data_IF_649960912507
#
_entry.id   IF_649960912507
#
_cell.length_a   1.000
_cell.length_b   1.000
_cell.length_c   1.000
_cell.angle_alpha   90.00
_cell.angle_beta   90.00
_cell.angle_gamma   90.00
#
_symmetry.space_group_name_H-M   'P 1'
#
loop_
_entity.id
_entity.type
_entity.pdbx_description
1 polymer ?
#
# COMPACT_ATOMS: atom_id res chain seq x y z
N UNK A 1 -16.88 -16.19 6.53
CA UNK A 1 -15.59 -16.16 5.35
C UNK A 1 -14.40 -15.04 6.12
N UNK A 2 -13.44 -14.56 4.94
CA UNK A 2 -13.07 -13.68 5.39
C UNK A 2 -13.39 -12.62 4.58
N UNK A 3 -12.78 -11.26 5.89
CA UNK A 3 -13.37 -10.02 5.08
C UNK A 3 -12.78 -9.48 3.56
N UNK A 4 -13.37 -8.80 2.87
CA UNK A 4 -13.08 -8.53 1.23
C UNK A 4 -14.02 -7.49 0.89
N UNK A 5 -12.86 -6.14 0.39
CA UNK A 5 -13.74 -5.10 0.09
C UNK A 5 -12.93 -5.10 -1.22
N UNK A 6 -13.61 -5.39 -2.37
CA UNK A 6 -13.42 -5.64 -4.05
C UNK A 6 -14.80 -5.22 -4.73
N UNK A 7 -14.70 -4.36 -5.66
CA UNK A 7 -15.63 -4.94 -6.27
C UNK A 7 -15.35 -4.43 -7.90
N UNK A 8 -15.92 -5.19 -9.31
CA UNK A 8 -15.37 -4.20 -10.98
C UNK A 8 -16.39 -3.09 -10.45
N UNK A 9 -15.33 -2.41 -11.19
CA UNK A 9 -16.14 -0.64 -11.35
C UNK A 9 -16.20 0.40 -10.27
N UNK A 10 -15.32 0.28 -9.40
CA UNK A 10 -14.71 1.20 -8.38
C UNK A 10 -14.07 2.25 -8.91
N UNK A 11 -15.02 3.64 -8.45
CA UNK A 11 -14.27 4.85 -8.46
C UNK A 11 -12.99 5.18 -7.66
N UNK A 12 -11.91 5.56 -7.51
CA UNK A 12 -10.71 5.86 -7.42
C UNK A 12 -10.69 5.89 -5.99
N UNK A 13 -11.81 7.08 -5.05
CA UNK A 13 -12.18 6.80 -4.16
C UNK A 13 -12.64 5.47 -3.41
N UNK A 14 -13.37 4.66 -3.79
CA UNK A 14 -13.91 3.14 -3.63
C UNK A 14 -12.49 2.17 -3.33
N UNK A 15 -11.39 2.66 -4.26
CA UNK A 15 -10.10 1.71 -4.58
C UNK A 15 -9.36 2.24 -3.03
N UNK A 16 -9.42 3.46 -3.03
CA UNK A 16 -8.15 4.07 -1.43
C UNK A 16 -8.93 3.71 -0.40
N UNK A 17 -10.36 3.48 -0.14
CA UNK A 17 -11.20 3.00 0.78
C UNK A 17 -11.18 1.57 1.07
N UNK A 18 -11.40 0.54 0.25
CA UNK A 18 -11.34 -0.83 0.22
C UNK A 18 -9.59 -1.00 1.01
N UNK A 19 -8.32 -0.21 -0.03
CA UNK A 19 -7.07 -0.14 0.81
C UNK A 19 -6.99 -0.51 1.97
N UNK A 20 -7.38 1.12 2.43
CA UNK A 20 -7.82 1.28 3.83
C UNK A 20 -8.03 0.38 4.63
N UNK A 21 -9.25 -0.47 4.49
CA UNK A 21 -10.19 -1.35 5.03
C UNK A 21 -9.56 -2.67 4.94
N UNK A 22 -8.97 -3.05 4.06
CA UNK A 22 -8.26 -4.22 3.97
C UNK A 22 -6.72 -3.78 5.08
N UNK A 23 -6.65 -2.54 5.39
CA UNK A 23 -5.25 -2.49 6.25
C UNK A 23 -5.69 -2.33 7.40
N UNK A 24 -6.87 -2.03 7.53
CA UNK A 24 -7.43 -1.82 9.42
C UNK A 24 -8.13 -3.18 9.66
N UNK A 25 -7.46 -3.67 10.91
CA UNK A 25 -7.91 -5.03 11.46
C UNK A 25 -8.57 -4.81 12.99
N UNK A 26 -9.71 -4.31 12.72
CA UNK A 26 -10.54 -5.00 14.57
C UNK A 26 -9.78 -5.99 15.44
N UNK A 27 -10.04 -5.17 16.43
CA UNK A 27 -9.03 -6.44 17.83
C UNK A 27 -7.85 -6.85 17.74
N UNK A 28 -7.10 -6.26 17.00
CA UNK A 28 -5.51 -6.53 16.60
C UNK A 28 -4.82 -5.32 17.72
N UNK A 29 -3.39 -5.66 18.29
CA UNK A 29 -2.80 -4.60 19.25
C UNK A 29 -2.58 -3.10 18.53
N UNK A 30 -2.27 -3.33 16.90
CA UNK A 30 -2.09 -1.99 16.26
C UNK A 30 -3.15 -1.46 15.83
N UNK A 31 -4.16 -2.68 15.51
CA UNK A 31 -5.48 -2.03 14.57
C UNK A 31 -5.18 -2.65 12.76
N UNK A 32 -3.99 -3.13 12.96
CA UNK A 32 -3.25 -3.09 11.70
C UNK A 32 -2.78 -5.04 11.32
N UNK A 33 -2.34 -5.32 10.30
CA UNK A 33 -1.52 -6.21 9.45
C UNK A 33 -0.53 -6.71 10.16
N UNK A 34 0.08 -7.78 11.03
CA UNK A 34 1.51 -8.12 11.05
C UNK A 34 2.01 -8.72 9.30
N UNK A 35 1.67 -8.73 8.17
CA UNK A 35 2.49 -8.74 7.07
C UNK A 35 1.66 -8.60 6.11
N UNK A 36 1.83 -8.38 4.88
CA UNK A 36 1.52 -7.64 3.65
C UNK A 36 1.36 -8.18 2.31
N UNK A 37 0.22 -8.42 1.58
CA UNK A 37 1.00 -9.06 0.12
C UNK A 37 0.39 -8.28 -0.68
N UNK A 38 1.46 -7.59 -1.44
CA UNK A 38 1.08 -6.43 -1.74
C UNK A 38 1.22 -6.83 -4.19
N UNK A 39 0.75 -6.13 -4.50
CA UNK A 39 0.86 -6.26 -6.22
C UNK A 39 0.91 -4.64 -6.44
N UNK A 40 1.79 -4.36 -7.26
CA UNK A 40 1.67 -2.90 -7.48
C UNK A 40 2.34 -1.82 -6.68
N UNK A 41 2.00 -2.04 -5.06
CA UNK A 41 2.73 -1.57 -4.05
C UNK A 41 1.87 -0.36 -3.42
N UNK A 42 0.83 -0.44 -3.42
CA UNK A 42 -0.34 0.46 -3.01
C UNK A 42 -0.48 0.53 -1.90
N UNK A 43 -0.68 -0.94 -1.24
CA UNK A 43 -0.93 -0.83 0.62
C UNK A 43 0.52 -0.61 1.09
N UNK A 44 1.77 -0.60 0.42
CA UNK A 44 2.88 -0.37 1.14
C UNK A 44 3.09 1.33 0.86
N UNK A 45 3.13 1.54 -0.43
CA UNK A 45 2.82 2.80 -0.22
C UNK A 45 2.25 3.84 0.35
N UNK A 46 0.89 3.10 0.80
CA UNK A 46 -0.21 4.10 1.54
C UNK A 46 0.19 4.01 2.96
N UNK A 47 0.84 2.75 3.77
CA UNK A 47 1.84 2.88 4.80
C UNK A 47 2.72 3.72 4.67
N UNK A 48 3.41 3.54 4.44
CA UNK A 48 5.05 4.48 4.04
C UNK A 48 4.09 6.23 4.09
N UNK A 49 3.40 6.23 3.10
CA UNK A 49 3.06 7.73 3.30
C UNK A 49 2.16 8.43 4.45
N UNK A 50 1.58 7.42 5.18
CA UNK A 50 0.71 7.68 6.30
C UNK A 50 1.96 8.05 7.56
N UNK A 51 2.65 6.92 7.67
CA UNK A 51 3.84 7.16 8.76
C UNK A 51 4.75 8.61 8.24
N UNK A 52 5.26 8.73 7.15
CA UNK A 52 5.40 9.91 6.83
C UNK A 52 4.55 11.04 7.26
N UNK A 53 3.44 11.51 7.06
CA UNK A 53 2.81 12.06 7.56
C UNK A 53 2.27 12.42 8.57
N UNK A 54 2.19 11.13 9.22
CA UNK A 54 2.13 11.28 10.87
C UNK A 54 3.07 11.98 11.97
N UNK A 55 4.60 12.24 10.80
CA UNK A 55 5.53 12.18 11.75
C UNK A 55 5.71 13.68 11.47
N UNK A 56 5.19 14.65 10.05
CA UNK A 56 4.95 15.68 9.55
C UNK A 56 4.25 16.42 10.24
N UNK A 57 3.24 15.73 10.93
CA UNK A 57 1.73 16.48 11.94
C UNK A 57 0.84 16.62 10.91
N UNK A 58 0.84 16.51 9.44
CA UNK A 58 -0.06 16.51 8.21
C UNK A 58 0.23 16.18 7.18
N UNK A 59 -0.60 16.13 6.59
CA UNK A 59 -0.62 15.41 5.02
C UNK A 59 -0.70 16.62 4.03
N UNK A 60 -0.22 16.79 3.01
CA UNK A 60 -0.66 17.79 1.95
C UNK A 60 -1.86 18.14 1.13
N UNK A 61 -2.09 19.36 1.15
CA UNK A 61 -3.00 19.80 0.59
C UNK A 61 -3.77 19.00 -0.49
N UNK A 62 -4.75 18.26 -0.89
CA UNK A 62 -5.09 17.57 -2.17
C UNK A 62 -5.09 18.18 -3.65
N UNK A 63 -5.11 19.32 -3.33
CA UNK A 63 -5.31 20.36 -4.55
C UNK A 63 -3.85 20.80 -5.06
N UNK A 64 -2.96 20.06 -4.44
CA UNK A 64 -1.42 20.20 -4.68
C UNK A 64 -0.64 18.88 -4.99
N UNK A 65 -2.03 17.99 -5.44
CA UNK A 65 -1.40 16.66 -6.43
C UNK A 65 -0.95 16.74 -7.44
N UNK A 66 -0.16 15.97 -7.96
CA UNK A 66 0.43 16.03 -9.51
C UNK A 66 -0.82 15.11 -10.22
N UNK A 67 -1.43 14.29 -9.72
CA UNK A 67 -2.58 13.27 -9.98
C UNK A 67 -3.61 13.52 -9.69
N UNK A 68 -5.00 13.07 -10.12
CA UNK A 68 -6.18 12.47 -9.44
C UNK A 68 -6.16 11.10 -8.33
N UNK A 69 -5.42 10.58 -8.57
CA UNK A 69 -5.31 9.44 -7.78
C UNK A 69 -4.68 9.82 -6.20
N UNK A 70 -3.08 10.46 -6.31
CA UNK A 70 -2.60 10.86 -5.23
C UNK A 70 -3.65 11.94 -4.63
N UNK A 71 -4.71 13.01 -5.29
CA UNK A 71 -5.00 13.70 -4.27
C UNK A 71 -6.26 12.46 -3.61
N UNK A 72 -6.65 11.75 -3.98
CA UNK A 72 -7.23 10.70 -3.05
C UNK A 72 -6.37 10.21 -2.20
N UNK A 73 -5.62 10.03 -2.54
CA UNK A 73 -4.36 9.30 -1.76
C UNK A 73 -4.82 10.38 -0.12
N UNK A 74 -3.96 11.86 -0.16
CA UNK A 74 -4.16 12.83 0.29
C UNK A 74 -5.46 13.09 1.03
N UNK A 75 -6.39 13.41 0.42
CA UNK A 75 -7.63 13.03 0.99
C UNK A 75 -7.64 12.33 1.94
N UNK A 76 -7.54 10.70 2.09
CA UNK A 76 -7.52 9.88 2.64
C UNK A 76 -6.95 9.92 4.02
N UNK A 77 -5.43 10.11 3.57
CA UNK A 77 -4.61 10.27 4.46
C UNK A 77 -4.61 11.68 5.64
N UNK A 78 -5.17 12.69 5.37
CA UNK A 78 -5.43 14.07 6.14
C UNK A 78 -6.92 13.04 6.63
N UNK A 79 -7.46 12.84 6.18
CA UNK A 79 -8.74 12.38 7.12
C UNK A 79 -8.58 11.21 8.00
N UNK A 80 -7.77 10.48 7.88
CA UNK A 80 -7.18 9.56 8.86
C UNK A 80 -6.30 9.97 9.68
N UNK A 81 -5.60 11.10 9.86
CA UNK A 81 -4.78 12.20 10.53
C UNK A 81 -5.37 12.77 11.44
N UNK A 82 -6.54 13.04 10.79
CA UNK A 82 -7.65 13.89 12.06
C UNK A 82 -8.39 12.78 12.85
N UNK A 83 -8.58 11.53 12.49
CA UNK A 83 -9.73 10.83 12.99
C UNK A 83 -8.74 10.04 14.18
N UNK A 84 -7.51 9.00 14.02
CA UNK A 84 -6.69 8.46 14.37
C UNK A 84 -5.05 9.03 13.76
N UNK A 85 -4.37 10.09 15.12
CA UNK A 85 -3.07 10.72 14.67
C UNK A 85 -1.98 9.84 14.58
N UNK A 86 -2.00 8.66 14.55
CA UNK A 86 -1.03 7.51 15.16
C UNK A 86 -0.77 6.24 14.80
N UNK A 87 -2.32 6.05 13.45
CA UNK A 87 -3.07 4.36 12.63
C UNK A 87 -1.60 4.04 11.86
N UNK A 88 -1.13 5.07 11.19
CA UNK A 88 -0.08 4.62 10.25
C UNK A 88 1.16 3.85 11.33
N UNK A 89 1.65 4.62 11.81
CA UNK A 89 2.68 4.49 13.24
C UNK A 89 2.73 3.09 13.42
N UNK A 90 1.58 3.17 14.28
CA UNK A 90 1.02 1.69 14.89
C UNK A 90 1.09 0.89 13.99
N UNK A 91 0.28 1.27 13.11
CA UNK A 91 -0.16 -0.68 11.90
C UNK A 91 1.52 -0.97 11.57
N UNK A 92 2.10 0.03 11.32
CA UNK A 92 3.70 -0.36 10.61
C UNK A 92 4.77 -0.96 11.70
N UNK A 93 4.41 -0.83 12.63
CA UNK A 93 5.37 -1.04 13.93
C UNK A 93 5.19 -2.66 13.89
N UNK A 94 4.31 -3.42 13.78
CA UNK A 94 3.98 -4.47 13.73
C UNK A 94 4.04 -5.43 12.23
N UNK A 95 4.03 -4.27 11.24
CA UNK A 95 4.06 -5.32 10.20
C UNK A 95 6.17 -6.25 9.79
N UNK A 96 5.99 -7.24 9.63
CA UNK A 96 7.75 -8.22 9.69
C UNK A 96 7.67 -8.17 8.43
N UNK A 97 7.11 -7.63 7.27
CA UNK A 97 7.63 -7.55 6.16
C UNK A 97 6.27 -7.61 5.18
N UNK A 98 6.57 -7.47 3.95
CA UNK A 98 5.94 -7.71 2.69
C UNK A 98 6.20 -8.30 1.08
N UNK A 99 5.17 -8.87 0.66
CA UNK A 99 5.40 -9.89 -0.73
C UNK A 99 4.89 -8.93 -1.41
N UNK A 100 5.75 -8.66 -2.39
CA UNK A 100 5.20 -8.13 -3.55
C UNK A 100 5.42 -8.68 -5.18
N UNK A 101 4.08 -8.98 -5.64
CA UNK A 101 3.79 -9.15 -6.72
C UNK A 101 4.28 -9.23 -8.50
N UNK A 102 4.23 -7.49 -8.38
CA UNK A 102 4.81 -7.07 -10.11
C UNK A 102 5.91 -6.40 -9.69
N UNK A 103 6.35 -5.88 -11.19
CA UNK A 103 7.25 -5.22 -11.30
C UNK A 103 7.74 -3.82 -11.21
N UNK A 104 6.64 -3.07 -11.25
CA UNK A 104 6.06 -1.51 -10.50
C UNK A 104 6.34 -1.64 -9.58
N UNK A 105 5.56 -2.29 -8.41
CA UNK A 105 5.64 -2.05 -6.91
C UNK A 105 7.30 -3.10 -6.75
N UNK A 106 7.85 -3.60 -6.90
CA UNK A 106 9.59 -3.69 -6.73
C UNK A 106 10.33 -2.79 -7.16
N UNK A 107 9.83 -2.09 -8.14
CA UNK A 107 11.16 -0.48 -8.45
C UNK A 107 10.74 0.37 -6.97
N UNK A 108 9.47 0.63 -6.60
CA UNK A 108 9.08 1.34 -5.83
C UNK A 108 9.89 1.02 -4.35
N UNK A 109 9.60 -0.39 -4.56
CA UNK A 109 10.45 -1.08 -3.04
C UNK A 109 12.19 -0.74 -3.22
N UNK A 110 12.57 -0.90 -3.94
CA UNK A 110 14.19 -0.50 -4.52
C UNK A 110 14.41 0.64 -4.29
N UNK A 111 13.09 1.66 -4.23
CA UNK A 111 13.51 3.13 -4.32
C UNK A 111 13.82 3.40 -2.70
N UNK A 112 12.57 2.92 -2.40
CA UNK A 112 12.05 2.97 -0.47
C UNK A 112 13.47 2.56 -0.10
N UNK A 113 14.23 1.02 -0.33
CA UNK A 113 15.13 0.79 0.00
C UNK A 113 16.48 1.42 -0.10
N UNK A 114 16.57 2.06 -1.12
CA UNK A 114 17.70 2.93 -1.81
C UNK A 114 17.84 4.47 -0.89
N UNK A 115 16.55 4.66 -0.69
CA UNK A 115 16.66 6.29 -0.01
C UNK A 115 16.57 6.11 1.63
N UNK A 116 16.48 4.86 2.02
CA UNK A 116 16.61 4.46 3.40
C UNK A 116 15.14 4.67 4.36
N UNK A 117 14.20 4.64 3.51
CA UNK A 117 12.89 4.79 4.00
C UNK A 117 11.66 3.74 3.99
N UNK A 118 12.33 2.69 3.77
CA UNK A 118 12.15 1.14 3.47
C UNK A 118 11.75 1.01 4.96
N UNK A 119 10.22 1.04 5.46
CA UNK A 119 9.48 0.30 7.21
C UNK A 119 10.00 -0.44 7.44
N UNK A 120 9.92 -2.07 6.99
CA UNK A 120 9.79 -3.25 7.05
C UNK A 120 10.89 -4.12 5.68
N UNK A 121 11.25 -5.61 5.75
CA UNK A 121 11.29 -6.03 5.39
C UNK A 121 10.54 -6.48 3.81
N UNK A 122 11.10 -6.52 2.64
CA UNK A 122 10.38 -7.26 1.39
C UNK A 122 10.98 -8.14 0.42
N UNK A 123 9.99 -8.73 -0.04
CA UNK A 123 10.66 -9.87 -1.04
C UNK A 123 9.93 -9.70 -2.25
N UNK A 124 10.47 -9.60 -3.12
CA UNK A 124 10.63 -9.67 -4.67
C UNK A 124 10.13 -10.67 -4.59
N UNK A 125 8.93 -11.42 -5.39
CA UNK A 125 8.52 -12.35 -5.85
C UNK A 125 8.60 -12.26 -7.65
N UNK A 126 7.66 -11.23 -7.75
CA UNK A 126 8.25 -10.76 -9.32
C UNK A 126 9.72 -11.68 -9.92
N UNK A 127 10.87 -11.14 -9.26
CA UNK A 127 11.84 -11.82 -10.17
C UNK A 127 11.82 -13.18 -9.66
N UNK A 128 11.32 -14.07 -8.94
CA UNK A 128 11.53 -15.33 -9.37
C UNK A 128 11.04 -15.60 -10.28
N UNK A 129 11.87 -16.87 -10.72
CA UNK A 129 12.21 -17.40 -12.03
C UNK A 129 10.62 -17.91 -12.57
N UNK A 130 9.89 -18.65 -12.17
CA UNK A 130 9.16 -18.89 -11.83
C UNK A 130 8.04 -18.05 -11.67
N UNK A 131 7.87 -16.88 -11.80
CA UNK A 131 6.97 -15.73 -11.75
C UNK A 131 7.40 -15.19 -13.12
N UNK A 132 8.43 -13.76 -13.37
CA UNK A 132 8.67 -12.90 -14.20
C UNK A 132 8.91 -14.23 -15.49
N UNK A 133 9.45 -15.32 -15.49
CA UNK A 133 9.53 -15.75 -16.91
C UNK A 133 8.35 -16.79 -17.25
N UNK A 134 7.29 -16.79 -16.51
CA UNK A 134 5.83 -17.46 -16.88
C UNK A 134 5.08 -16.66 -16.58
N UNK A 135 4.44 -16.13 -15.67
CA UNK A 135 3.28 -15.28 -15.35
C UNK A 135 3.62 -14.04 -16.31
N UNK A 136 4.50 -13.31 -16.46
CA UNK A 136 4.32 -11.62 -17.02
C UNK A 136 4.66 -12.50 -18.86
N UNK A 137 5.03 -13.72 -18.74
CA UNK A 137 5.36 -14.21 -20.20
C UNK A 137 3.90 -14.71 -20.94
N UNK A 138 3.53 -15.83 -20.23
CA UNK A 138 2.19 -16.61 -20.91
C UNK A 138 1.47 -16.25 -20.48
N UNK A 139 1.16 -15.88 -19.26
CA UNK A 139 -0.06 -14.89 -18.67
C UNK A 139 -0.58 -13.79 -19.83
N UNK A 140 0.36 -12.87 -20.00
CA UNK A 140 0.24 -11.64 -20.92
C UNK A 140 -0.16 -12.26 -22.53
N UNK A 141 0.53 -13.36 -22.87
CA UNK A 141 -0.37 -14.31 -24.08
C UNK A 141 -1.46 -14.47 -24.19
N UNK A 142 -2.09 -14.94 -23.38
CA UNK A 142 -3.48 -15.51 -23.08
C UNK A 142 -4.16 -14.20 -23.16
N UNK A 143 -3.94 -13.83 -22.02
CA UNK A 143 -5.14 -12.15 -21.99
C UNK A 143 -4.99 -11.06 -22.53
N UNK A 144 -4.16 -10.73 -23.48
CA UNK A 144 -3.83 -9.47 -24.38
C UNK A 144 -4.91 -10.18 -26.13
#
# INVERSE_FOLDING_TARGET
>A
GVPVFAWKGETLEEYWWCTEQALTWPNTPTGGPNMILDDGGDATLLVHKGVEFEKAGAAPDPSTADSEEYAHILTLLNRTLGEAPQKWTQLASEIRGVTEETTTGVHRLYEMHRDGSLLFPAINVNDAVTKSKFDNKYGCRHSL
#
